data_IF_405480224059
#
_entry.id   IF_405480224059
#
_cell.length_a   1.000
_cell.length_b   1.000
_cell.length_c   1.000
_cell.angle_alpha   90.00
_cell.angle_beta   90.00
_cell.angle_gamma   90.00
#
_symmetry.space_group_name_H-M   'P 1'
#
loop_
_entity.id
_entity.type
_entity.pdbx_description
1 polymer ?
#
# COMPACT_ATOMS: atom_id res chain seq x y z
N UNK A 1 0.03 29.82 4.86
CA UNK A 1 0.73 29.63 3.24
C UNK A 1 2.60 28.70 3.63
N UNK A 2 3.43 30.04 3.83
CA UNK A 2 4.84 29.43 4.24
C UNK A 2 4.60 27.97 5.39
N UNK A 3 3.87 27.88 6.24
CA UNK A 3 3.95 26.53 6.69
C UNK A 3 3.79 25.28 6.38
N UNK A 4 2.54 25.63 5.51
CA UNK A 4 2.26 24.33 4.69
C UNK A 4 3.32 24.47 3.10
N UNK A 5 3.66 25.14 2.67
CA UNK A 5 4.81 25.07 2.33
C UNK A 5 6.27 23.98 2.92
N UNK A 6 6.31 24.57 3.53
CA UNK A 6 7.39 23.92 4.97
C UNK A 6 7.34 22.22 4.80
N UNK A 7 5.52 22.20 5.40
CA UNK A 7 5.32 20.65 5.55
C UNK A 7 5.33 20.09 4.14
N UNK A 8 4.65 20.51 3.04
CA UNK A 8 5.29 19.35 1.59
C UNK A 8 6.25 19.18 1.33
N UNK A 9 7.59 20.02 2.18
CA UNK A 9 8.67 20.05 1.77
C UNK A 9 9.18 18.62 2.76
N UNK A 10 8.98 18.74 4.20
CA UNK A 10 8.67 17.61 4.96
C UNK A 10 8.17 16.33 4.89
N UNK A 11 7.06 16.22 4.36
CA UNK A 11 6.21 15.50 4.31
C UNK A 11 6.53 14.51 2.70
N UNK A 12 7.28 15.11 1.81
CA UNK A 12 7.96 14.85 0.31
C UNK A 12 9.24 13.82 1.45
N UNK A 13 10.32 14.55 2.00
CA UNK A 13 11.52 13.92 2.66
C UNK A 13 11.10 12.62 3.67
N UNK A 14 9.85 12.63 4.62
CA UNK A 14 9.14 11.47 4.99
C UNK A 14 8.79 10.29 4.05
N UNK A 15 8.09 10.71 3.03
CA UNK A 15 8.19 9.84 1.79
C UNK A 15 9.28 9.40 1.19
N UNK A 16 9.92 10.11 0.92
CA UNK A 16 11.77 9.53 0.59
C UNK A 16 12.47 8.20 1.25
N UNK A 17 12.16 8.27 2.42
CA UNK A 17 12.45 7.93 3.60
C UNK A 17 11.52 6.57 3.47
N UNK A 18 10.47 5.96 3.32
CA UNK A 18 9.64 5.13 3.34
C UNK A 18 9.77 4.48 2.15
N UNK A 19 10.00 4.95 0.76
CA UNK A 19 10.18 4.37 -0.23
C UNK A 19 11.53 3.66 -0.27
N UNK A 20 12.89 4.02 0.69
CA UNK A 20 13.66 3.59 0.73
C UNK A 20 14.18 2.31 1.56
N UNK A 21 13.15 2.57 2.27
CA UNK A 21 12.77 1.64 3.57
C UNK A 21 12.29 0.40 2.68
N UNK A 22 11.25 0.50 2.23
CA UNK A 22 10.54 -0.27 1.13
C UNK A 22 10.91 -0.98 0.25
N UNK A 23 12.41 -0.13 -0.26
CA UNK A 23 12.97 -0.62 -1.69
C UNK A 23 14.04 -1.95 -0.70
N UNK A 24 14.61 -1.37 0.43
CA UNK A 24 15.70 -2.54 1.27
C UNK A 24 15.03 -3.70 1.55
N UNK A 25 13.65 -3.61 1.76
CA UNK A 25 12.69 -4.71 2.15
C UNK A 25 12.91 -5.93 1.02
N UNK A 26 12.39 -5.12 -0.39
CA UNK A 26 12.25 -5.96 -1.45
C UNK A 26 14.00 -6.97 -1.69
N UNK A 27 14.85 -5.95 -1.41
CA UNK A 27 16.33 -7.02 -1.73
C UNK A 27 16.62 -8.00 -0.78
N UNK A 28 16.20 -7.55 0.40
CA UNK A 28 16.21 -8.69 1.72
C UNK A 28 15.96 -10.33 1.12
N UNK A 29 16.66 -11.26 1.48
CA UNK A 29 16.07 -12.58 1.53
C UNK A 29 14.74 -13.10 2.29
N UNK A 30 14.33 -13.31 1.30
CA UNK A 30 13.08 -13.86 2.00
C UNK A 30 12.54 -14.24 3.39
N UNK A 31 11.90 -14.29 4.22
CA UNK A 31 11.83 -14.73 5.58
C UNK A 31 10.27 -15.20 5.67
N UNK A 32 10.01 -15.87 6.82
CA UNK A 32 8.95 -16.62 7.27
C UNK A 32 8.16 -15.30 7.17
N UNK A 33 6.89 -15.63 7.26
CA UNK A 33 5.90 -14.78 7.50
C UNK A 33 5.60 -14.46 8.83
N UNK A 34 5.99 -13.13 9.33
CA UNK A 34 5.50 -13.05 10.96
C UNK A 34 4.10 -12.79 11.29
N UNK A 35 3.85 -12.96 12.37
CA UNK A 35 2.23 -13.59 13.03
C UNK A 35 1.89 -11.53 13.19
N UNK A 36 2.56 -10.89 13.13
CA UNK A 36 2.12 -9.54 12.79
C UNK A 36 3.06 -8.26 11.82
N UNK A 37 2.16 -7.43 11.36
CA UNK A 37 2.77 -7.26 10.57
C UNK A 37 2.57 -5.51 11.11
N UNK A 38 3.94 -4.77 11.09
CA UNK A 38 4.62 -3.41 11.27
C UNK A 38 4.92 -2.91 10.31
N UNK A 39 4.94 -1.56 10.18
CA UNK A 39 5.23 -0.81 8.95
C UNK A 39 6.45 -1.24 8.20
N UNK A 40 7.58 -1.32 9.19
CA UNK A 40 9.32 -1.41 8.37
C UNK A 40 9.10 -3.04 8.32
N UNK A 41 8.10 -3.78 7.99
CA UNK A 41 8.41 -5.14 6.94
C UNK A 41 7.51 -4.63 5.65
N UNK A 42 6.64 -3.79 5.53
CA UNK A 42 5.87 -3.91 4.70
C UNK A 42 7.15 -4.10 3.28
N UNK A 43 6.25 -4.46 2.04
CA UNK A 43 7.11 -4.88 1.04
C UNK A 43 8.33 -6.12 1.34
N UNK A 44 8.63 -6.67 2.63
CA UNK A 44 9.90 -7.60 3.09
C UNK A 44 9.16 -8.63 1.62
N UNK A 45 10.07 -9.82 1.61
CA UNK A 45 9.81 -11.13 0.85
C UNK A 45 9.77 -11.64 1.75
N UNK A 46 8.58 -12.54 2.07
CA UNK A 46 8.12 -13.56 2.95
C UNK A 46 7.92 -14.74 2.15
N UNK A 47 7.82 -15.79 2.81
CA UNK A 47 7.39 -17.13 2.65
C UNK A 47 6.34 -17.87 3.73
N UNK A 48 5.52 -18.53 3.30
CA UNK A 48 4.73 -19.33 4.07
C UNK A 48 4.21 -20.91 3.79
N UNK A 49 3.82 -21.52 4.35
CA UNK A 49 2.85 -23.01 4.30
C UNK A 49 1.46 -22.27 4.55
N UNK A 50 0.80 -22.32 3.46
CA UNK A 50 -0.84 -22.45 3.45
C UNK A 50 -1.33 -24.08 3.50
N UNK A 51 -1.48 -24.61 5.08
CA UNK A 51 -2.14 -25.54 5.30
C UNK A 51 -3.54 -25.84 4.77
N UNK A 52 -4.46 -24.67 5.31
CA UNK A 52 -5.60 -24.92 4.96
C UNK A 52 -6.30 -23.20 4.26
N UNK A 53 -6.75 -24.12 3.18
CA UNK A 53 -7.69 -22.66 2.42
C UNK A 53 -9.09 -22.38 2.45
N UNK A 54 -9.22 -21.64 3.05
CA UNK A 54 -10.43 -21.20 3.33
C UNK A 54 -11.64 -19.93 2.59
N UNK A 55 -11.85 -19.25 2.97
CA UNK A 55 -12.96 -18.48 1.73
C UNK A 55 -12.31 -17.37 0.82
N UNK A 56 -12.43 -16.94 0.01
CA UNK A 56 -12.12 -16.23 -1.06
C UNK A 56 -12.89 -14.54 -1.05
N UNK A 57 -11.87 -13.65 -0.94
CA UNK A 57 -12.19 -12.69 -1.74
C UNK A 57 -11.86 -11.43 -2.48
N UNK A 58 -12.85 -11.13 -3.29
CA UNK A 58 -12.40 -10.52 -4.57
C UNK A 58 -12.34 -8.75 -4.37
N UNK A 59 -11.20 -8.23 -5.02
CA UNK A 59 -11.37 -6.92 -4.48
C UNK A 59 -10.45 -6.17 -6.04
N UNK A 60 -10.52 -4.86 -6.31
CA UNK A 60 -9.64 -4.73 -7.15
C UNK A 60 -8.71 -4.77 -7.22
N UNK A 61 -7.59 -5.34 -8.69
CA UNK A 61 -6.15 -5.50 -8.96
C UNK A 61 -5.43 -5.19 -10.38
N UNK A 62 -4.24 -5.05 -10.57
CA UNK A 62 -3.51 -5.27 -11.94
C UNK A 62 -2.42 -6.31 -11.57
N UNK A 63 -2.77 -6.65 -13.15
CA UNK A 63 -1.74 -8.05 -12.87
C UNK A 63 -0.36 -7.49 -13.60
N UNK A 64 0.34 -8.20 -13.73
CA UNK A 64 2.14 -7.67 -13.99
C UNK A 64 1.87 -7.55 -16.05
N UNK A 65 0.99 -8.01 -16.50
CA UNK A 65 0.89 -7.23 -17.91
C UNK A 65 0.05 -6.53 -17.93
N UNK A 66 -0.31 -5.42 -16.80
CA UNK A 66 -0.87 -4.29 -16.81
C UNK A 66 -1.67 -4.18 -17.20
N UNK A 67 -2.80 -5.30 -17.35
CA UNK A 67 -4.25 -5.19 -17.71
C UNK A 67 -4.72 -5.14 -15.97
N UNK A 68 -6.06 -4.76 -15.73
CA UNK A 68 -6.94 -4.59 -14.89
C UNK A 68 -7.95 -5.69 -14.37
N UNK A 69 -8.12 -5.72 -13.21
CA UNK A 69 -9.21 -7.09 -12.68
C UNK A 69 -9.49 -7.03 -11.89
N UNK A 70 -9.99 -8.37 -11.33
CA UNK A 70 -10.43 -8.61 -10.10
C UNK A 70 -9.48 -9.91 -9.62
N UNK A 71 -8.52 -9.49 -8.05
CA UNK A 71 -7.59 -10.09 -7.62
C UNK A 71 -8.24 -10.94 -6.85
N UNK A 72 -8.15 -12.11 -6.55
CA UNK A 72 -8.40 -13.04 -5.72
C UNK A 72 -7.66 -13.49 -4.53
N UNK A 73 -8.47 -13.11 -3.58
CA UNK A 73 -7.11 -13.77 -2.08
C UNK A 73 -8.13 -14.71 -1.39
N UNK A 74 -7.31 -15.56 -1.07
CA UNK A 74 -7.80 -16.68 -0.57
C UNK A 74 -7.10 -16.63 1.11
N UNK A 75 -8.10 -16.76 1.99
CA UNK A 75 -7.77 -16.82 3.17
C UNK A 75 -6.61 -18.50 3.34
N UNK A 76 -5.79 -18.55 4.30
CA UNK A 76 -4.84 -19.15 4.58
C UNK A 76 -5.04 -19.50 6.16
N UNK A 77 -4.86 -20.86 6.64
CA UNK A 77 -4.62 -20.95 8.20
C UNK A 77 -2.85 -22.23 7.55
N UNK A 78 -1.72 -21.88 8.63
CA UNK A 78 -0.84 -22.17 8.31
C UNK A 78 -0.92 -23.48 9.37
N UNK A 79 0.51 -24.03 9.01
CA UNK A 79 0.32 -25.60 10.21
C UNK A 79 0.35 -25.52 11.42
N UNK A 80 0.49 -23.58 11.79
CA UNK A 80 0.67 -23.51 13.92
C UNK A 80 -0.53 -23.32 14.25
N UNK A 81 -1.63 -23.33 12.79
CA UNK A 81 -2.95 -22.15 12.99
C UNK A 81 -2.83 -21.12 13.09
N UNK A 82 -1.51 -19.78 12.52
CA UNK A 82 -2.06 -18.41 12.25
C UNK A 82 -2.63 -18.61 10.75
N UNK A 83 -3.33 -17.42 10.94
CA UNK A 83 -4.16 -16.85 9.72
C UNK A 83 -3.36 -16.15 9.72
N UNK A 84 -3.54 -16.17 7.69
CA UNK A 84 -3.44 -14.66 6.66
C UNK A 84 -3.87 -15.13 5.19
N UNK A 85 -3.81 -14.10 4.69
CA UNK A 85 -4.14 -14.01 3.12
C UNK A 85 -3.40 -14.11 2.32
N UNK A 86 -3.89 -14.47 1.36
CA UNK A 86 -3.02 -14.66 -0.03
C UNK A 86 -3.49 -14.30 -1.11
N UNK A 87 -3.04 -13.06 -1.74
CA UNK A 87 -3.72 -12.98 -3.13
C UNK A 87 -2.52 -13.65 -4.28
N UNK A 88 -3.87 -14.84 -4.70
CA UNK A 88 -3.33 -15.45 -5.78
C UNK A 88 -3.22 -15.28 -7.19
N UNK A 89 -3.44 -14.04 -7.67
CA UNK A 89 -3.58 -13.58 -8.97
C UNK A 89 -4.69 -12.88 -8.86
N UNK A 90 -4.97 -11.93 -10.66
CA UNK A 90 -5.89 -10.96 -11.00
C UNK A 90 -6.40 -12.20 -12.61
N UNK A 91 -8.36 -11.82 -12.29
CA UNK A 91 -8.80 -12.50 -13.73
C UNK A 91 -9.36 -11.21 -13.71
N UNK A 92 -9.79 -10.80 -15.16
CA UNK A 92 -10.73 -10.01 -15.76
C UNK A 92 -12.26 -10.33 -15.38
N UNK A 93 -12.67 -11.81 -15.18
CA UNK A 93 -13.64 -12.52 -15.22
C UNK A 93 -14.08 -12.52 -13.32
N UNK A 94 -15.00 -11.58 -13.13
CA UNK A 94 -15.36 -11.93 -11.93
C UNK A 94 -15.89 -13.52 -11.92
N UNK A 95 -16.41 -13.90 -12.63
CA UNK A 95 -17.27 -15.50 -12.46
C UNK A 95 -16.29 -16.30 -12.24
N UNK A 96 -14.73 -16.30 -12.24
CA UNK A 96 -13.74 -17.38 -12.42
C UNK A 96 -13.91 -17.79 -10.97
N UNK A 97 -14.00 -18.59 -10.85
CA UNK A 97 -13.51 -19.42 -9.07
C UNK A 97 -12.64 -20.05 -9.22
N UNK A 98 -11.45 -19.76 -8.86
CA UNK A 98 -10.35 -20.07 -8.94
C UNK A 98 -9.79 -21.58 -7.93
N UNK A 99 -9.39 -22.34 -8.39
CA UNK A 99 -8.70 -24.02 -7.82
C UNK A 99 -7.58 -23.87 -7.13
N UNK A 100 -7.40 -23.45 -6.00
CA UNK A 100 -5.89 -23.87 -5.41
C UNK A 100 -5.79 -24.63 -4.09
N UNK A 101 -5.16 -25.60 -3.91
CA UNK A 101 -5.83 -26.46 -2.42
C UNK A 101 -4.46 -26.36 -1.38
N UNK A 102 -3.81 -24.97 -1.63
CA UNK A 102 -2.93 -24.70 -0.36
C UNK A 102 -1.14 -25.07 -0.88
N UNK A 103 -0.24 -24.85 -0.25
CA UNK A 103 0.93 -25.14 -0.37
C UNK A 103 2.08 -24.40 0.12
N UNK A 104 3.08 -24.07 -0.05
CA UNK A 104 3.99 -23.35 0.05
C UNK A 104 4.11 -22.06 -0.41
N UNK A 105 4.04 -21.22 -0.56
CA UNK A 105 3.72 -19.67 -0.66
C UNK A 105 4.67 -18.77 -0.50
N UNK A 106 5.56 -18.27 -1.71
CA UNK A 106 6.31 -17.16 -1.74
C UNK A 106 6.03 -16.04 -1.85
N UNK A 107 6.60 -14.92 -1.70
CA UNK A 107 5.52 -13.49 -2.17
C UNK A 107 6.23 -12.35 -1.66
N UNK A 108 5.41 -10.85 -1.82
CA UNK A 108 5.37 -10.28 -1.38
C UNK A 108 4.69 -9.56 0.39
N UNK A 109 4.99 -9.41 1.28
CA UNK A 109 4.38 -9.13 2.88
C UNK A 109 3.79 -7.56 1.80
N UNK A 110 1.93 -7.62 2.55
CA UNK A 110 0.70 -6.22 2.17
C UNK A 110 0.05 -6.66 3.10
N UNK A 111 -0.57 -5.52 3.65
CA UNK A 111 -1.90 -5.71 4.23
C UNK A 111 -2.99 -6.07 3.68
N UNK A 112 -3.89 -7.08 4.51
CA UNK A 112 -5.10 -7.27 3.87
C UNK A 112 -5.91 -6.41 3.73
N UNK A 113 -6.93 -5.89 2.53
CA UNK A 113 -7.57 -5.32 2.34
C UNK A 113 -9.00 -5.41 2.99
N UNK A 114 -9.31 -4.09 3.75
CA UNK A 114 -10.26 -3.92 4.82
C UNK A 114 -10.09 -3.57 6.12
N UNK A 115 -8.84 -2.78 6.27
CA UNK A 115 -8.36 -2.64 7.30
C UNK A 115 -9.48 -1.65 8.35
N UNK A 116 -9.42 -0.65 9.31
CA UNK A 116 -10.15 -0.13 10.52
C UNK A 116 -10.30 0.86 9.24
N UNK A 117 -11.82 1.85 9.73
CA UNK A 117 -12.45 2.47 9.16
C UNK A 117 -11.84 3.79 10.49
N UNK A 118 -12.13 5.43 10.00
CA UNK A 118 -11.66 6.39 10.79
C UNK A 118 -12.93 6.19 12.09
N UNK A 119 -14.18 5.32 11.86
CA UNK A 119 -14.50 5.28 13.04
C UNK A 119 -14.30 4.26 13.82
N UNK A 120 -13.89 2.89 13.49
CA UNK A 120 -12.96 2.70 14.21
C UNK A 120 -12.00 2.77 15.14
N UNK A 121 -11.27 3.68 14.77
CA UNK A 121 -9.87 4.38 15.09
C UNK A 121 -10.10 5.45 16.55
N UNK A 122 -11.80 6.18 15.62
CA UNK A 122 -11.69 7.08 17.13
C UNK A 122 -12.37 6.45 18.20
N UNK A 123 -13.52 5.32 17.81
CA UNK A 123 -13.77 4.43 19.00
C UNK A 123 -13.10 3.26 19.78
N UNK A 124 -11.48 3.21 19.35
CA UNK A 124 -10.68 2.15 20.14
C UNK A 124 -10.83 1.20 19.43
N UNK A 125 -11.67 0.53 18.49
CA UNK A 125 -11.92 -0.43 18.14
C UNK A 125 -11.31 -0.84 17.11
N UNK A 126 -10.56 -0.44 16.72
CA UNK A 126 -9.45 -0.67 15.24
C UNK A 126 -8.64 -1.89 15.24
N UNK A 127 -8.76 -2.94 14.67
CA UNK A 127 -7.58 -4.09 14.48
C UNK A 127 -7.04 -4.21 13.46
N UNK A 128 -6.28 -4.13 13.72
CA UNK A 128 -4.72 -4.18 13.00
C UNK A 128 -5.11 -5.60 11.40
N UNK A 129 -4.64 -4.99 10.32
CA UNK A 129 -4.80 -5.54 8.72
C UNK A 129 -4.08 -7.01 9.28
N UNK A 130 -4.88 -7.75 8.66
CA UNK A 130 -4.47 -9.53 8.88
C UNK A 130 -2.92 -8.94 8.02
N UNK A 131 -1.64 -10.31 7.82
CA UNK A 131 -0.65 -10.50 6.61
C UNK A 131 -1.52 -10.75 5.68
N UNK A 132 -1.35 -10.51 4.54
CA UNK A 132 -1.11 -10.55 2.79
C UNK A 132 0.05 -10.78 2.44
N UNK A 133 0.25 -12.02 1.56
CA UNK A 133 0.97 -12.45 0.58
C UNK A 133 0.88 -12.27 -0.62
N UNK A 134 1.27 -11.48 -1.32
CA UNK A 134 1.30 -11.26 -2.90
C UNK A 134 1.78 -12.38 -3.56
N UNK A 135 1.58 -13.19 -3.49
CA UNK A 135 2.03 -14.47 -4.25
C UNK A 135 2.41 -14.43 -5.74
N UNK A 136 4.11 -14.78 -5.63
CA UNK A 136 4.64 -14.83 -7.07
C UNK A 136 4.28 -15.56 -7.83
N UNK A 137 3.71 -16.91 -7.48
CA UNK A 137 2.94 -17.87 -8.23
C UNK A 137 1.35 -17.93 -8.09
N UNK A 138 0.89 -17.28 -9.64
CA UNK A 138 -0.59 -17.27 -9.28
C UNK A 138 -1.09 -18.55 -9.19
N UNK A 139 -2.50 -18.84 -8.63
CA UNK A 139 -3.05 -20.08 -8.49
C UNK A 139 -3.42 -20.32 -10.35
N UNK A 140 -4.22 -21.70 -10.83
CA UNK A 140 -4.45 -21.74 -12.30
C UNK A 140 -5.64 -21.09 -12.46
N UNK A 141 -5.66 -20.55 -13.72
CA UNK A 141 -6.60 -19.72 -14.60
C UNK A 141 -6.47 -18.21 -14.10
N UNK A 142 -5.55 -18.06 -12.91
CA UNK A 142 -5.31 -16.21 -12.77
C UNK A 142 -4.31 -15.95 -13.64
N UNK A 143 -3.64 -14.59 -13.26
CA UNK A 143 -2.72 -14.48 -13.93
C UNK A 143 -1.76 -13.33 -12.53
N UNK A 144 -0.63 -13.24 -12.72
CA UNK A 144 0.33 -13.10 -11.72
C UNK A 144 -0.27 -10.94 -11.20
N UNK A 145 -0.70 -11.19 -10.01
CA UNK A 145 -0.79 -9.87 -9.79
C UNK A 145 0.41 -9.19 -9.64
N UNK A 146 0.25 -7.63 -10.08
CA UNK A 146 1.77 -6.63 -9.84
C UNK A 146 2.06 -6.81 -8.20
N UNK A 147 3.24 -6.96 -7.81
CA UNK A 147 3.60 -6.74 -6.74
C UNK A 147 3.90 -5.17 -6.25
N UNK A 148 3.23 -5.02 -4.77
CA UNK A 148 3.73 -3.58 -4.78
C UNK A 148 4.77 -2.78 -4.51
N UNK A 149 5.03 -1.96 -5.43
CA UNK A 149 6.02 -1.25 -5.88
C UNK A 149 5.87 0.54 -5.57
N UNK A 150 6.97 0.56 -4.55
CA UNK A 150 7.12 1.76 -3.52
C UNK A 150 7.49 2.71 -4.67
N UNK A 151 8.11 2.61 -5.76
CA UNK A 151 7.98 3.72 -7.30
C UNK A 151 7.23 4.27 -7.70
N UNK A 152 5.61 3.48 -7.60
CA UNK A 152 4.39 3.50 -8.54
C UNK A 152 3.97 4.41 -7.68
N UNK A 153 4.25 5.10 -6.29
CA UNK A 153 3.94 6.24 -5.60
C UNK A 153 3.71 7.62 -6.13
N UNK A 154 2.63 8.18 -6.57
CA UNK A 154 2.88 9.77 -7.20
C UNK A 154 3.47 10.53 -6.35
N UNK A 155 4.67 11.18 -6.22
CA UNK A 155 5.21 12.41 -5.65
C UNK A 155 4.63 13.98 -6.32
N UNK A 156 3.70 14.70 -5.60
CA UNK A 156 3.66 15.97 -6.15
C UNK A 156 3.67 17.09 -4.92
N UNK A 157 4.65 16.71 -4.14
CA UNK A 157 4.64 17.49 -2.72
C UNK A 157 5.38 18.56 -3.37
N UNK A 158 6.26 18.63 -3.73
CA UNK A 158 7.32 19.50 -4.67
C UNK A 158 6.78 20.88 -5.31
N UNK A 159 5.66 20.79 -6.07
CA UNK A 159 4.34 21.23 -7.01
C UNK A 159 3.97 22.07 -6.08
N UNK A 160 3.04 21.46 -4.68
CA UNK A 160 2.37 22.23 -4.00
C UNK A 160 3.32 22.81 -3.41
N UNK A 161 4.69 22.69 -2.46
CA UNK A 161 5.08 23.44 -2.18
C UNK A 161 5.71 24.81 -2.27
N UNK A 162 5.90 24.58 -3.92
CA UNK A 162 6.24 26.40 -4.71
C UNK A 162 4.79 26.71 -4.84
N UNK A 163 3.71 26.28 -4.86
CA UNK A 163 2.14 26.94 -4.92
C UNK A 163 2.23 27.30 -3.68
N UNK A 164 2.30 27.08 -2.55
CA UNK A 164 2.18 27.07 -1.54
C UNK A 164 2.91 28.65 -1.19
N UNK A 165 4.33 28.45 -1.45
CA UNK A 165 5.07 29.96 -1.26
C UNK A 165 4.71 30.58 -2.14
N UNK A 166 4.26 30.52 -3.72
CA UNK A 166 3.94 31.21 -4.55
C UNK A 166 2.58 32.08 -3.73
N UNK A 167 1.59 31.60 -3.59
CA UNK A 167 0.84 32.38 -2.96
C UNK A 167 0.86 33.11 -1.75
N UNK A 168 2.07 32.87 -0.87
CA UNK A 168 2.48 33.52 0.70
C UNK A 168 3.36 34.56 -0.23
N UNK A 169 4.15 34.95 -1.15
CA UNK A 169 4.76 36.14 -1.43
C UNK A 169 3.41 36.98 -2.45
N UNK A 170 2.46 36.33 -3.03
CA UNK A 170 1.32 37.04 -3.78
C UNK A 170 0.44 37.84 -2.77
N UNK A 171 0.23 37.21 -1.59
CA UNK A 171 -0.34 37.73 -0.09
C UNK A 171 0.31 39.15 0.06
N UNK A 172 1.69 39.08 0.38
CA UNK A 172 2.76 39.56 0.97
C UNK A 172 2.76 40.99 0.05
N UNK A 173 2.77 40.73 -1.44
CA UNK A 173 2.78 42.08 -2.29
C UNK A 173 1.70 42.65 -2.20
N UNK A 174 0.84 41.84 -2.44
CA UNK A 174 -0.86 42.77 -2.78
C UNK A 174 -1.09 43.27 -1.33
N UNK A 175 -0.39 43.11 -0.08
CA UNK A 175 -0.41 43.36 1.13
C UNK A 175 0.04 44.99 1.15
N UNK A 176 1.26 44.62 0.74
CA UNK A 176 1.91 45.92 0.56
C UNK A 176 2.04 47.55 -0.42
N UNK A 177 1.08 46.34 -1.49
CA UNK A 177 0.53 47.30 -2.32
C UNK A 177 -0.42 48.06 -2.26
N UNK A 178 -1.58 47.88 -0.99
CA UNK A 178 -2.77 47.83 -0.55
C UNK A 178 -2.40 48.96 0.74
N UNK A 179 -1.17 49.05 1.65
CA UNK A 179 -0.44 49.68 2.48
C UNK A 179 -0.82 51.05 1.99
N UNK A 180 0.74 51.01 0.83
CA UNK A 180 1.42 51.59 -0.18
C UNK A 180 0.12 53.12 -1.12
N UNK A 181 -0.75 52.44 -1.09
CA UNK A 181 -1.80 53.08 -1.21
C UNK A 181 -2.67 53.42 -1.02
N UNK A 182 -2.96 53.08 0.66
CA UNK A 182 -3.59 53.68 1.76
C UNK A 182 -2.78 54.95 1.86
N UNK A 183 -1.61 54.66 2.56
CA UNK A 183 -0.69 56.40 2.88
C UNK A 183 -0.27 57.14 1.77
N UNK A 184 -1.05 57.13 0.48
CA UNK A 184 -0.88 58.26 -0.14
C UNK A 184 -2.50 58.54 -0.31
#
# INVERSE_FOLDING_TARGET
MVALGVWQLQRRAEKAMLIAHARANLDRPAQPLPARITDDLLLARVTAICAQVGDWTMGAGRAVDGSSGYRHIAACTGPTGQPFRVDMGVAANPKLRPVWSGGPVAGTLSQAPGGPTLLDRLTGRATPPAPMIVSDTPATGLRASHRPDPASLPDNHLAYAVQWFAFALAAVITYLLALRRRSR
#
